data_IF_249176187768
#
_entry.id   IF_249176187768
#
_cell.length_a   1.000
_cell.length_b   1.000
_cell.length_c   1.000
_cell.angle_alpha   90.00
_cell.angle_beta   90.00
_cell.angle_gamma   90.00
#
_symmetry.space_group_name_H-M   'P 1'
#
loop_
_entity.id
_entity.type
_entity.pdbx_description
1 polymer ?
#
# COMPACT_ATOMS: atom_id res chain seq x y z
N UNK A 1 76.53 -23.44 31.82
CA UNK A 1 76.08 -21.82 32.37
C UNK A 1 75.48 -21.35 31.70
N UNK A 2 74.36 -20.90 30.98
CA UNK A 2 73.21 -20.59 32.21
C UNK A 2 72.17 -20.00 31.13
N UNK A 3 71.00 -20.26 31.65
CA UNK A 3 69.83 -19.88 31.07
C UNK A 3 69.34 -17.95 31.37
N UNK A 4 68.64 -17.71 30.28
CA UNK A 4 67.20 -17.01 30.94
C UNK A 4 66.70 -16.29 30.18
N UNK A 5 65.50 -16.68 30.03
CA UNK A 5 64.51 -15.68 29.31
C UNK A 5 64.49 -14.14 28.96
N UNK A 6 63.91 -13.53 28.16
CA UNK A 6 63.05 -12.58 28.38
C UNK A 6 61.80 -12.30 27.45
N UNK A 7 60.95 -12.33 28.19
CA UNK A 7 59.38 -11.74 27.82
C UNK A 7 58.84 -10.41 27.64
N UNK A 8 57.78 -9.98 26.57
CA UNK A 8 57.88 -9.04 27.01
C UNK A 8 56.75 -8.07 25.39
N UNK A 9 55.57 -8.64 25.42
CA UNK A 9 54.42 -8.11 26.00
C UNK A 9 54.09 -7.05 24.50
N UNK A 10 53.28 -7.58 23.29
CA UNK A 10 52.61 -6.60 22.61
C UNK A 10 51.41 -6.36 23.10
N UNK A 11 51.01 -5.01 23.36
CA UNK A 11 49.64 -4.37 23.87
C UNK A 11 48.76 -4.20 22.44
N UNK A 12 47.63 -5.60 22.42
CA UNK A 12 46.43 -4.74 21.28
C UNK A 12 45.83 -3.41 22.29
N UNK A 13 45.65 -2.59 21.59
CA UNK A 13 45.06 -1.56 21.95
C UNK A 13 43.63 -2.02 21.02
N UNK A 14 42.50 -2.09 21.81
CA UNK A 14 41.05 -2.21 21.40
C UNK A 14 41.28 -1.00 20.76
N UNK A 15 40.78 -0.91 20.03
CA UNK A 15 39.87 0.66 19.66
C UNK A 15 38.35 0.21 19.93
N UNK A 16 37.80 0.88 21.03
CA UNK A 16 37.19 0.96 21.80
C UNK A 16 35.95 1.84 20.55
N UNK A 17 35.41 1.99 19.84
CA UNK A 17 34.72 2.66 18.66
C UNK A 17 33.33 3.29 19.74
N UNK A 18 33.35 3.71 20.29
CA UNK A 18 32.56 4.72 20.98
C UNK A 18 31.36 5.29 20.09
N UNK A 19 30.41 4.00 19.57
CA UNK A 19 29.49 4.56 19.00
C UNK A 19 28.57 5.77 19.72
N UNK A 20 28.91 7.09 19.39
CA UNK A 20 27.83 7.69 19.86
C UNK A 20 26.47 7.52 20.12
N UNK A 21 25.65 7.99 20.41
CA UNK A 21 24.18 7.78 20.54
C UNK A 21 23.94 8.39 19.46
N UNK A 22 23.23 7.44 18.71
CA UNK A 22 22.04 8.17 17.31
C UNK A 22 21.06 9.11 17.69
N UNK A 23 21.00 10.15 17.92
CA UNK A 23 20.05 10.89 18.19
C UNK A 23 19.07 10.80 16.74
N UNK A 24 18.42 10.67 16.86
CA UNK A 24 17.35 9.60 16.05
C UNK A 24 17.10 10.48 14.40
N UNK A 25 17.64 10.43 13.25
CA UNK A 25 17.41 10.88 12.64
C UNK A 25 16.16 10.50 11.62
N UNK A 26 15.76 11.88 11.38
CA UNK A 26 14.08 11.66 11.03
C UNK A 26 14.29 10.76 9.58
N UNK A 27 13.03 10.68 8.98
CA UNK A 27 13.06 10.08 7.93
C UNK A 27 13.72 10.38 6.79
N UNK A 28 14.59 9.28 5.75
CA UNK A 28 15.25 9.75 4.67
C UNK A 28 15.21 8.96 3.47
N UNK A 29 16.30 9.32 2.92
CA UNK A 29 16.21 8.35 1.80
C UNK A 29 17.65 8.61 1.22
N UNK A 30 18.05 7.03 0.55
CA UNK A 30 19.72 7.01 0.25
C UNK A 30 19.91 6.45 -0.33
N UNK A 31 21.17 5.72 -1.01
CA UNK A 31 21.69 4.79 -1.95
C UNK A 31 22.07 3.83 -1.47
N UNK A 32 22.15 2.46 -0.97
CA UNK A 32 23.05 1.51 -0.83
C UNK A 32 23.74 1.26 -1.87
N UNK A 33 24.99 1.77 -1.90
CA UNK A 33 25.80 0.99 -3.55
C UNK A 33 26.09 -0.50 -3.14
N UNK A 34 26.59 -0.80 -2.08
CA UNK A 34 27.46 -2.65 -1.77
C UNK A 34 25.53 -3.34 -2.00
N UNK A 35 24.47 -2.81 -1.99
CA UNK A 35 23.65 -3.63 -2.38
C UNK A 35 22.98 -3.43 -3.73
N UNK A 36 23.18 -2.33 -4.15
CA UNK A 36 22.44 -1.69 -5.36
C UNK A 36 21.18 -1.29 -5.08
N UNK A 37 20.95 -0.41 -4.31
CA UNK A 37 19.22 -0.31 -4.00
C UNK A 37 19.33 0.81 -3.24
N UNK A 38 17.88 1.37 -3.59
CA UNK A 38 17.43 3.25 -2.74
C UNK A 38 16.57 2.32 -1.95
N UNK A 39 17.23 3.38 -0.97
CA UNK A 39 16.35 2.58 0.48
C UNK A 39 15.71 4.16 1.26
N UNK A 40 14.05 3.65 1.36
CA UNK A 40 13.71 4.57 2.30
C UNK A 40 13.60 4.40 3.64
N UNK A 41 13.63 5.44 4.41
CA UNK A 41 13.84 4.38 6.07
C UNK A 41 13.13 5.80 6.67
N UNK A 42 11.75 5.53 7.35
CA UNK A 42 10.91 6.21 8.01
C UNK A 42 11.10 6.61 9.19
N UNK A 43 10.64 7.54 9.99
CA UNK A 43 11.42 7.73 11.18
C UNK A 43 11.22 6.55 12.38
N UNK A 44 12.17 6.95 13.50
CA UNK A 44 12.22 5.36 14.47
C UNK A 44 10.88 5.55 15.41
N UNK A 45 10.21 4.13 15.40
CA UNK A 45 9.00 4.70 16.64
C UNK A 45 9.25 3.38 17.39
N UNK A 46 8.60 3.05 18.54
CA UNK A 46 8.06 2.15 19.33
C UNK A 46 6.64 1.50 19.37
N UNK A 47 7.07 0.05 18.89
CA UNK A 47 6.27 -0.58 18.95
C UNK A 47 5.52 -1.65 20.22
N UNK A 48 4.38 -1.17 20.75
CA UNK A 48 4.41 -2.19 22.03
C UNK A 48 4.15 -3.36 21.58
N UNK A 49 3.92 -3.95 22.71
CA UNK A 49 3.53 -6.12 22.75
C UNK A 49 1.92 -5.52 22.17
N UNK A 50 1.46 -7.01 21.57
CA UNK A 50 0.15 -7.22 21.61
C UNK A 50 -0.80 -5.36 21.06
N UNK A 51 -0.32 -4.70 20.26
CA UNK A 51 -1.30 -3.82 19.88
C UNK A 51 -1.50 -3.51 18.88
N UNK A 52 -2.61 -3.11 18.51
CA UNK A 52 -3.44 -2.75 16.87
C UNK A 52 -3.22 -1.83 16.37
N UNK A 53 -2.97 -1.46 14.58
CA UNK A 53 -2.88 -0.17 14.09
C UNK A 53 -3.51 0.84 14.87
N UNK A 54 -4.67 0.56 15.32
CA UNK A 54 -5.57 2.20 15.30
C UNK A 54 -5.22 2.66 17.45
N UNK A 55 -4.38 1.68 17.87
CA UNK A 55 -3.77 1.88 19.08
C UNK A 55 -1.98 1.87 19.26
N UNK A 56 -1.41 1.84 18.36
CA UNK A 56 -0.15 2.20 18.05
C UNK A 56 -0.24 3.75 17.30
N UNK A 57 0.80 5.09 17.69
CA UNK A 57 0.95 5.87 17.41
C UNK A 57 1.85 5.47 15.73
N UNK A 58 1.08 5.84 14.44
CA UNK A 58 1.93 5.51 13.49
C UNK A 58 2.94 6.46 13.09
N UNK A 59 3.67 5.17 12.28
CA UNK A 59 4.82 6.61 11.55
C UNK A 59 4.14 8.03 11.23
N UNK A 60 5.09 9.12 11.26
CA UNK A 60 4.49 10.21 10.56
C UNK A 60 4.88 9.96 9.19
N UNK A 61 4.08 10.31 8.15
CA UNK A 61 3.85 10.95 6.96
C UNK A 61 4.85 11.29 6.51
N UNK A 62 6.23 10.90 5.41
CA UNK A 62 7.33 12.06 5.17
C UNK A 62 7.41 12.04 3.83
N UNK A 63 7.56 13.39 3.92
CA UNK A 63 7.72 13.57 2.21
C UNK A 63 9.09 14.05 1.92
N UNK A 64 9.35 13.39 0.78
CA UNK A 64 11.46 13.06 0.98
C UNK A 64 11.79 13.19 -1.12
N UNK A 65 12.66 13.10 -1.13
CA UNK A 65 13.00 13.78 -2.44
C UNK A 65 14.47 12.57 -2.90
N UNK A 66 13.76 11.83 -3.84
CA UNK A 66 14.81 11.39 -4.94
C UNK A 66 16.20 11.45 -5.12
N UNK A 67 17.53 11.25 -4.09
CA UNK A 67 18.98 11.47 -3.95
C UNK A 67 19.38 11.25 -5.72
N UNK A 68 19.03 10.35 -6.32
CA UNK A 68 19.75 10.00 -8.06
C UNK A 68 18.56 9.71 -8.74
N UNK A 69 18.71 9.97 -9.76
CA UNK A 69 18.41 9.63 -11.21
C UNK A 69 18.17 7.91 -11.92
N UNK A 70 17.32 6.94 -12.03
CA UNK A 70 17.43 6.05 -12.22
C UNK A 70 15.93 5.29 -12.20
N UNK A 71 16.05 3.89 -12.28
CA UNK A 71 14.62 3.19 -12.11
C UNK A 71 14.57 1.59 -11.48
N UNK A 72 13.62 1.97 -10.79
CA UNK A 72 13.51 1.17 -9.42
C UNK A 72 12.57 -0.44 -10.62
N UNK A 73 13.20 -1.35 -10.14
CA UNK A 73 12.92 -2.84 -10.67
C UNK A 73 12.02 -4.04 -9.80
N UNK A 74 12.12 -3.56 -9.07
CA UNK A 74 11.67 -4.65 -7.48
C UNK A 74 11.86 -3.77 -6.15
N UNK A 75 10.96 -4.11 -5.23
CA UNK A 75 10.65 -3.69 -4.30
C UNK A 75 10.05 -4.82 -2.75
N UNK A 76 10.64 -4.43 -1.99
CA UNK A 76 10.32 -5.14 -0.50
C UNK A 76 10.21 -4.05 1.09
N UNK A 77 9.00 -4.15 1.74
CA UNK A 77 8.49 -3.59 2.91
C UNK A 77 9.35 -4.31 3.72
N UNK A 78 9.96 -3.81 4.95
CA UNK A 78 10.62 -4.38 5.83
C UNK A 78 9.86 -3.41 7.29
N UNK A 79 10.31 -4.35 8.49
CA UNK A 79 10.21 -3.59 9.84
C UNK A 79 11.89 -3.89 10.55
N UNK A 80 12.70 -2.85 10.91
CA UNK A 80 14.17 -3.30 11.11
C UNK A 80 14.13 -3.08 12.37
N UNK A 81 14.84 -3.20 13.26
CA UNK A 81 14.96 -2.78 14.85
C UNK A 81 15.77 -1.58 14.65
N UNK A 82 16.45 -1.47 15.72
CA UNK A 82 17.29 -0.59 16.03
C UNK A 82 18.63 -0.44 15.75
N UNK A 83 19.24 -1.68 15.40
CA UNK A 83 20.65 -2.34 14.83
C UNK A 83 20.09 -2.24 13.80
N UNK A 84 19.30 -2.53 12.81
CA UNK A 84 18.97 -2.81 11.13
C UNK A 84 18.59 -3.73 11.21
N UNK A 85 18.12 -5.01 11.97
CA UNK A 85 17.75 -6.56 12.09
C UNK A 85 16.76 -6.51 11.68
N UNK A 86 15.93 -7.00 10.60
CA UNK A 86 14.94 -7.07 10.11
C UNK A 86 13.51 -8.25 10.95
N UNK A 87 12.64 -7.62 11.62
CA UNK A 87 11.39 -7.65 12.00
C UNK A 87 10.66 -8.35 11.36
N UNK A 88 9.65 -9.39 12.23
CA UNK A 88 8.76 -10.15 11.88
C UNK A 88 7.67 -9.27 10.30
N UNK A 89 7.50 -9.86 9.24
CA UNK A 89 6.61 -9.09 7.95
C UNK A 89 5.35 -8.70 8.50
N UNK A 90 4.64 -9.32 9.46
CA UNK A 90 3.11 -9.54 10.34
C UNK A 90 3.06 -8.33 11.01
N UNK A 91 4.23 -7.18 10.99
CA UNK A 91 4.24 -5.81 11.57
C UNK A 91 3.57 -4.36 10.46
N UNK A 92 3.96 -5.07 9.56
CA UNK A 92 3.54 -3.74 8.51
C UNK A 92 1.87 -4.45 8.02
N UNK A 93 1.20 -3.59 8.11
CA UNK A 93 -0.45 -3.45 8.23
C UNK A 93 -0.59 -2.95 6.77
N UNK A 94 0.03 -1.95 5.94
CA UNK A 94 0.37 -1.44 5.02
C UNK A 94 1.30 -0.24 4.81
N UNK A 95 1.60 0.14 3.59
CA UNK A 95 2.75 0.92 2.84
C UNK A 95 2.35 1.37 1.63
N UNK A 96 2.44 2.98 1.44
CA UNK A 96 2.68 3.40 0.17
C UNK A 96 3.59 4.56 -0.14
N UNK A 97 4.17 4.04 -1.27
CA UNK A 97 5.10 5.09 -1.79
C UNK A 97 3.42 6.06 -2.96
N UNK A 98 4.19 7.22 -3.06
CA UNK A 98 3.02 7.98 -3.71
C UNK A 98 4.21 8.94 -4.48
N UNK A 99 3.57 9.64 -5.64
CA UNK A 99 4.05 10.79 -5.96
C UNK A 99 2.96 11.68 -6.49
N UNK A 100 3.38 12.83 -5.48
CA UNK A 100 2.46 13.84 -5.49
C UNK A 100 2.26 15.49 -6.48
N UNK A 101 3.40 15.09 -7.42
CA UNK A 101 3.73 16.25 -8.43
C UNK A 101 3.03 15.59 -9.60
N UNK A 102 3.14 14.06 -9.59
CA UNK A 102 2.08 13.58 -11.26
C UNK A 102 1.13 13.06 -10.37
N UNK A 103 -0.52 12.67 -11.99
CA UNK A 103 -1.23 12.33 -11.68
C UNK A 103 -1.48 11.16 -11.68
N UNK A 104 -2.88 10.63 -11.69
CA UNK A 104 -3.07 9.14 -11.27
C UNK A 104 -2.98 8.70 -13.32
N UNK A 105 -2.81 7.59 -13.32
CA UNK A 105 -3.69 7.59 -15.00
C UNK A 105 -4.89 7.18 -15.12
N UNK A 106 -5.58 7.22 -14.56
CA UNK A 106 -7.45 7.09 -14.97
C UNK A 106 -8.03 8.29 -13.80
N UNK A 107 -7.40 8.93 -12.49
CA UNK A 107 -8.08 9.85 -11.88
C UNK A 107 -7.12 10.97 -11.61
N UNK A 108 -7.61 12.24 -11.70
CA UNK A 108 -6.96 13.37 -11.00
C UNK A 108 -6.25 13.75 -9.59
N UNK A 109 -6.08 12.39 -9.08
CA UNK A 109 -5.25 12.24 -8.04
C UNK A 109 -3.87 12.03 -8.06
N UNK A 110 -3.04 11.86 -6.88
CA UNK A 110 -1.46 11.65 -7.01
C UNK A 110 -1.24 10.26 -7.40
N UNK A 111 -0.34 10.29 -8.07
CA UNK A 111 -0.09 8.48 -8.66
C UNK A 111 1.12 7.86 -7.56
N UNK A 112 -0.30 6.83 -7.53
CA UNK A 112 0.47 4.82 -6.97
C UNK A 112 1.90 4.98 -7.17
N UNK A 113 3.12 5.07 -6.55
CA UNK A 113 4.05 4.28 -7.03
C UNK A 113 3.93 2.87 -6.70
N UNK A 114 3.85 2.69 -5.53
CA UNK A 114 4.09 1.05 -4.67
C UNK A 114 3.33 1.40 -3.60
N UNK A 115 2.69 0.10 -3.52
CA UNK A 115 1.63 0.36 -2.10
C UNK A 115 2.08 -1.58 -1.97
N UNK A 116 2.44 -2.21 -0.22
CA UNK A 116 2.56 -3.22 0.26
C UNK A 116 1.86 -3.40 1.14
N UNK A 117 1.28 -4.60 1.59
CA UNK A 117 0.84 -5.11 3.23
C UNK A 117 1.60 -5.93 3.15
N UNK A 118 1.61 -6.54 4.37
CA UNK A 118 2.14 -8.05 5.37
C UNK A 118 1.81 -8.97 4.15
N UNK A 119 1.20 -9.28 3.34
CA UNK A 119 0.72 -10.55 1.77
C UNK A 119 1.41 -10.39 0.54
N UNK A 120 2.10 -8.59 0.24
CA UNK A 120 2.29 -8.50 -0.90
C UNK A 120 3.85 -9.08 -1.09
N UNK A 121 4.77 -9.75 0.24
CA UNK A 121 5.59 -10.20 0.16
C UNK A 121 7.06 -8.98 -0.93
N UNK A 122 7.83 -9.80 -1.81
CA UNK A 122 8.74 -9.28 -2.34
C UNK A 122 8.26 -9.06 -3.97
N UNK A 123 8.20 -7.75 -4.68
CA UNK A 123 7.65 -7.22 -5.92
C UNK A 123 9.26 -7.22 -7.08
N UNK A 124 9.35 -8.18 -8.13
CA UNK A 124 9.92 -8.01 -8.87
C UNK A 124 9.56 -7.61 -10.32
N UNK A 125 10.44 -6.95 -10.58
CA UNK A 125 9.81 -6.90 -12.66
C UNK A 125 11.18 -7.27 -13.21
N UNK A 126 11.04 -7.96 -14.54
CA UNK A 126 12.33 -7.98 -15.47
C UNK A 126 13.45 -7.19 -15.50
N UNK A 127 14.42 -6.53 -14.91
CA UNK A 127 15.01 -5.92 -14.72
C UNK A 127 15.69 -4.79 -15.86
N UNK A 128 15.64 -6.14 -17.26
CA UNK A 128 16.29 -5.55 -18.29
C UNK A 128 15.18 -4.96 -19.21
N UNK A 129 13.86 -5.34 -19.52
CA UNK A 129 12.76 -4.85 -19.96
C UNK A 129 12.26 -3.61 -19.25
N UNK A 130 11.32 -3.57 -17.70
CA UNK A 130 11.01 -2.67 -17.21
C UNK A 130 11.48 -2.01 -15.95
N UNK A 131 11.11 -1.05 -15.72
CA UNK A 131 11.64 -0.32 -14.55
C UNK A 131 10.75 0.75 -14.08
N UNK A 132 10.76 1.43 -12.76
CA UNK A 132 9.91 2.72 -12.47
C UNK A 132 10.73 3.50 -12.85
N UNK A 133 10.72 4.97 -13.83
CA UNK A 133 11.93 5.73 -13.92
C UNK A 133 11.65 6.61 -12.30
N UNK A 134 12.68 7.20 -11.86
CA UNK A 134 12.60 8.21 -10.77
C UNK A 134 13.96 9.08 -11.48
N UNK A 135 13.45 10.39 -11.09
CA UNK A 135 14.41 11.65 -11.03
C UNK A 135 15.03 12.26 -9.54
N UNK A 136 16.05 12.24 -10.18
CA UNK A 136 17.03 13.17 -8.76
C UNK A 136 15.84 14.69 -8.19
N UNK A 137 15.44 14.57 -7.18
CA UNK A 137 15.18 15.99 -6.84
C UNK A 137 13.46 15.77 -7.13
N UNK A 138 12.43 14.78 -7.55
CA UNK A 138 11.35 14.44 -7.37
C UNK A 138 10.97 13.85 -6.12
N UNK A 139 10.23 14.76 -5.92
CA UNK A 139 9.29 14.62 -4.61
C UNK A 139 8.49 13.36 -4.41
N UNK A 140 8.85 12.83 -3.08
CA UNK A 140 7.74 10.96 -2.99
C UNK A 140 7.43 11.11 -1.99
N UNK A 141 6.07 10.65 -1.44
CA UNK A 141 5.74 10.95 -0.06
C UNK A 141 5.16 9.36 0.51
N UNK A 142 5.87 8.98 1.57
CA UNK A 142 5.84 7.60 2.24
C UNK A 142 4.93 7.49 3.20
N UNK A 143 3.90 6.88 3.52
CA UNK A 143 3.45 6.69 4.29
C UNK A 143 2.60 5.21 4.65
N UNK A 144 3.17 5.05 5.74
CA UNK A 144 3.14 3.60 6.84
C UNK A 144 2.08 3.66 7.65
N UNK A 145 1.04 1.87 7.58
CA UNK A 145 0.75 1.38 8.86
C UNK A 145 1.61 0.89 9.38
N UNK A 146 2.04 0.20 10.63
CA UNK A 146 1.85 -0.95 11.49
C UNK A 146 1.21 -1.47 12.28
N UNK A 147 1.30 -2.34 12.76
CA UNK A 147 0.46 -3.50 14.20
C UNK A 147 2.17 -4.68 14.53
N UNK A 148 1.54 -4.38 16.02
CA UNK A 148 2.27 -5.78 16.59
C UNK A 148 1.25 -6.41 17.34
N UNK A 149 1.09 -7.34 16.66
CA UNK A 149 -0.08 -8.64 17.68
C UNK A 149 1.11 -9.62 18.26
N UNK A 150 2.01 -9.16 18.32
CA UNK A 150 3.06 -10.21 18.74
C UNK A 150 3.35 -10.10 20.06
N UNK A 151 3.71 -10.91 20.96
CA UNK A 151 4.16 -10.77 22.51
C UNK A 151 5.06 -9.93 22.44
N UNK A 152 5.99 -9.66 21.60
CA UNK A 152 7.07 -8.82 21.89
C UNK A 152 7.53 -7.81 21.02
N UNK A 153 7.81 -6.23 22.54
CA UNK A 153 8.19 -5.08 22.00
C UNK A 153 8.86 -4.71 22.00
N UNK A 154 8.67 -3.62 21.26
CA UNK A 154 10.23 -3.27 19.98
C UNK A 154 10.26 -1.63 20.19
N UNK A 155 11.69 -1.41 20.44
CA UNK A 155 11.57 -0.04 20.30
C UNK A 155 12.87 0.47 19.65
N UNK A 156 12.33 1.83 18.68
CA UNK A 156 13.30 2.56 17.91
C UNK A 156 13.19 1.64 16.67
N UNK A 157 12.27 0.68 16.32
CA UNK A 157 11.82 0.25 14.99
C UNK A 157 11.90 1.37 13.72
N UNK A 158 12.06 0.54 12.44
CA UNK A 158 11.76 1.68 11.49
C UNK A 158 11.23 0.71 10.10
N UNK A 159 10.09 1.54 9.96
CA UNK A 159 9.74 1.22 8.60
C UNK A 159 10.82 1.19 7.01
N UNK A 160 11.16 0.34 6.78
CA UNK A 160 12.09 0.65 5.59
C UNK A 160 11.21 -0.38 4.04
N UNK A 161 11.46 0.87 2.95
CA UNK A 161 10.99 0.34 1.88
C UNK A 161 12.34 0.24 1.42
N UNK A 162 12.65 -0.89 0.83
CA UNK A 162 14.17 -1.40 -0.26
C UNK A 162 13.92 -1.48 -1.65
N UNK A 163 14.35 -0.88 -2.54
CA UNK A 163 14.06 -0.74 -3.64
C UNK A 163 15.19 -0.94 -4.74
N UNK A 164 15.05 -2.05 -5.11
CA UNK A 164 15.88 -2.45 -6.54
C UNK A 164 16.25 -1.71 -7.54
N UNK A 165 17.37 -1.22 -7.41
CA UNK A 165 17.64 0.31 -8.38
C UNK A 165 18.77 -0.13 -9.74
N UNK A 166 18.36 0.95 -10.80
CA UNK A 166 19.64 0.48 -11.64
C UNK A 166 19.64 2.67 -11.77
N UNK A 167 21.35 2.94 -11.62
CA UNK A 167 20.97 4.18 -12.05
C UNK A 167 20.63 4.60 -13.62
N UNK A 168 20.66 5.79 -13.79
CA UNK A 168 20.32 6.01 -15.22
C UNK A 168 21.25 6.28 -16.48
N UNK A 169 22.39 6.11 -15.87
CA UNK A 169 23.47 5.95 -16.48
C UNK A 169 23.66 4.59 -17.08
N UNK A 170 22.90 3.56 -16.84
CA UNK A 170 22.96 2.22 -17.43
C UNK A 170 21.99 1.95 -18.72
N UNK A 171 21.93 1.41 -20.04
CA UNK A 171 21.08 1.16 -20.90
C UNK A 171 20.12 0.60 -20.80
N UNK A 172 19.66 0.16 -19.54
CA UNK A 172 18.80 -0.41 -19.31
C UNK A 172 17.81 0.07 -17.83
N UNK A 173 16.42 -0.03 -17.46
CA UNK A 173 15.48 -0.71 -18.90
C UNK A 173 15.38 -0.67 -19.63
N UNK A 174 14.67 -0.98 -20.62
CA UNK A 174 14.35 -0.73 -22.45
C UNK A 174 13.46 -0.04 -22.05
N UNK A 175 12.39 -0.19 -21.34
CA UNK A 175 10.72 0.35 -20.60
C UNK A 175 10.96 0.98 -20.00
N UNK A 176 10.64 2.20 -19.97
CA UNK A 176 10.18 2.88 -18.64
C UNK A 176 8.46 2.71 -18.21
N UNK A 177 8.09 1.72 -17.33
CA UNK A 177 7.05 1.45 -16.94
C UNK A 177 6.42 1.99 -15.47
N UNK A 178 5.14 2.73 -15.36
CA UNK A 178 4.40 3.30 -14.54
C UNK A 178 3.19 2.41 -14.08
N UNK A 179 3.46 2.29 -12.83
CA UNK A 179 2.13 1.46 -11.84
C UNK A 179 0.64 2.57 -12.36
N UNK A 180 -0.39 2.11 -12.44
CA UNK A 180 -1.48 2.52 -12.32
C UNK A 180 -2.53 1.54 -11.78
N UNK A 181 -3.64 2.12 -11.49
CA UNK A 181 -4.54 1.11 -10.81
C UNK A 181 -6.09 1.69 -10.72
N UNK A 182 -7.04 1.41 -11.47
CA UNK A 182 -8.36 1.64 -11.01
C UNK A 182 -9.44 0.87 -10.45
N UNK A 183 -10.12 1.51 -9.58
CA UNK A 183 -10.71 1.23 -8.55
C UNK A 183 -11.98 1.02 -8.57
N UNK A 184 -13.47 0.19 -8.36
CA UNK A 184 -14.46 0.11 -8.21
C UNK A 184 -15.23 1.42 -6.89
N UNK A 185 -14.43 1.39 -6.33
CA UNK A 185 -14.47 2.47 -5.04
C UNK A 185 -14.21 3.61 -5.42
N UNK A 186 -13.66 3.98 -6.36
CA UNK A 186 -12.98 5.39 -7.42
C UNK A 186 -14.09 6.52 -7.35
N UNK A 187 -14.16 7.99 -6.38
CA UNK A 187 -12.42 8.54 -6.71
C UNK A 187 -11.65 8.83 -5.55
N UNK A 188 -12.39 8.59 -4.52
CA UNK A 188 -11.25 9.14 -3.38
C UNK A 188 -12.57 8.40 -2.00
N UNK A 189 -11.49 8.07 -1.00
CA UNK A 189 -12.06 7.10 -0.27
C UNK A 189 -11.35 5.98 0.04
N UNK A 190 -12.36 5.02 1.62
CA UNK A 190 -11.65 3.69 1.46
C UNK A 190 -12.16 2.78 -0.23
N UNK A 191 -11.29 1.87 -0.42
CA UNK A 191 -11.39 1.09 -1.24
C UNK A 191 -12.20 0.08 -0.87
N UNK A 192 -12.96 -0.33 0.35
CA UNK A 192 -13.37 -1.15 0.64
C UNK A 192 -14.65 -0.64 0.98
N UNK A 193 -15.90 -1.97 0.82
CA UNK A 193 -17.39 -1.62 0.62
C UNK A 193 -18.32 -2.50 1.40
N UNK A 194 -19.47 -2.11 1.84
CA UNK A 194 -20.79 -3.25 2.67
C UNK A 194 -21.18 -4.17 1.43
N UNK A 195 -20.76 -5.42 1.21
CA UNK A 195 -20.78 -6.36 0.43
C UNK A 195 -22.46 -6.90 0.85
N UNK A 196 -23.10 -6.99 -0.04
CA UNK A 196 -24.82 -6.80 0.19
C UNK A 196 -24.72 -8.67 0.40
N UNK A 197 -25.78 -9.19 0.85
CA UNK A 197 -26.66 -10.69 0.51
C UNK A 197 -26.50 -11.22 -0.69
N UNK A 198 -26.36 -12.61 -0.99
CA UNK A 198 -26.38 -12.75 -2.08
C UNK A 198 -25.29 -12.48 -3.28
N UNK A 199 -25.87 -12.48 -4.69
CA UNK A 199 -25.08 -12.16 -5.73
C UNK A 199 -24.74 -10.23 -5.73
N UNK A 200 -23.85 -10.16 -6.05
CA UNK A 200 -24.04 -8.45 -6.62
C UNK A 200 -22.66 -8.17 -7.40
N UNK A 201 -22.77 -7.00 -7.84
CA UNK A 201 -21.87 -6.34 -8.44
C UNK A 201 -21.68 -4.76 -8.99
N UNK A 202 -20.44 -4.20 -8.75
CA UNK A 202 -19.65 -2.93 -8.86
C UNK A 202 -18.95 -2.82 -10.00
N UNK A 203 -18.98 -1.51 -10.64
CA UNK A 203 -18.35 -0.85 -11.78
C UNK A 203 -17.54 0.37 -11.30
N UNK A 204 -16.39 1.12 -12.37
CA UNK A 204 -16.30 1.94 -12.28
C UNK A 204 -15.68 2.72 -13.80
N UNK A 205 -16.05 3.60 -14.25
CA UNK A 205 -15.33 3.81 -15.72
C UNK A 205 -14.42 4.79 -15.90
N UNK A 206 -13.60 5.10 -16.36
CA UNK A 206 -12.47 6.09 -16.48
C UNK A 206 -11.70 6.04 -18.10
N UNK A 207 -11.18 6.99 -18.39
CA UNK A 207 -10.07 7.30 -19.41
C UNK A 207 -8.60 7.30 -18.85
N UNK A 208 -7.64 6.79 -19.58
CA UNK A 208 -6.82 7.07 -18.90
C UNK A 208 -5.78 8.82 -19.53
N UNK A 209 -5.17 9.14 -18.50
CA UNK A 209 -4.49 10.56 -18.92
C UNK A 209 -3.62 10.50 -20.33
N UNK A 210 -2.51 9.98 -20.79
CA UNK A 210 -2.33 9.30 -21.84
C UNK A 210 -2.26 8.26 -22.69
N UNK A 211 -2.07 8.42 -23.46
CA UNK A 211 -2.00 6.81 -24.53
C UNK A 211 -0.43 5.98 -24.15
N UNK A 212 -0.40 4.51 -24.38
CA UNK A 212 0.23 4.00 -23.72
C UNK A 212 0.19 2.35 -23.64
N UNK A 213 0.51 1.10 -23.13
CA UNK A 213 0.89 -0.41 -23.33
C UNK A 213 0.47 -0.69 -21.75
N UNK A 214 -0.51 -1.47 -21.66
CA UNK A 214 -0.96 -2.51 -20.47
C UNK A 214 0.00 -3.27 -20.27
N UNK A 215 0.85 -3.69 -20.22
CA UNK A 215 2.16 -4.83 -20.11
C UNK A 215 1.80 -6.00 -19.20
N UNK A 216 1.21 -5.85 -18.00
CA UNK A 216 0.84 -6.51 -16.94
C UNK A 216 0.11 -6.04 -15.95
N UNK A 217 -1.18 -7.36 -15.92
CA UNK A 217 -2.00 -6.94 -15.12
C UNK A 217 -2.73 -7.74 -13.80
N UNK A 218 -3.03 -7.51 -12.37
CA UNK A 218 -3.62 -8.20 -11.68
C UNK A 218 -4.86 -7.08 -11.06
N UNK A 219 -5.29 -8.32 -9.82
CA UNK A 219 -6.58 -7.71 -9.39
C UNK A 219 -6.39 -7.59 -7.67
N UNK A 220 -7.10 -7.27 -7.17
CA UNK A 220 -7.09 -7.73 -5.78
C UNK A 220 -8.62 -7.47 -5.61
N UNK A 221 -9.32 -8.43 -4.67
CA UNK A 221 -10.80 -9.08 -4.08
C UNK A 221 -10.75 -8.95 -2.45
N UNK A 222 -11.72 -9.16 -1.87
CA UNK A 222 -12.01 -9.51 -0.73
C UNK A 222 -12.78 -11.09 -0.72
N UNK A 223 -12.54 -12.00 0.15
CA UNK A 223 -13.67 -12.95 0.12
C UNK A 223 -14.80 -13.01 -0.40
N UNK A 224 -15.59 -13.63 -0.77
CA UNK A 224 -16.58 -13.68 -1.88
C UNK A 224 -16.60 -13.68 -3.30
N UNK A 225 -15.42 -12.98 -3.51
CA UNK A 225 -15.21 -12.29 -4.87
C UNK A 225 -15.43 -13.30 -5.90
N UNK A 226 -15.90 -13.08 -7.28
CA UNK A 226 -15.99 -14.43 -8.36
C UNK A 226 -15.22 -13.71 -9.81
N UNK A 227 -15.61 -12.60 -9.82
CA UNK A 227 -14.66 -12.32 -11.37
C UNK A 227 -14.64 -10.97 -10.58
N UNK A 228 -13.70 -10.65 -11.30
CA UNK A 228 -12.81 -9.55 -11.52
C UNK A 228 -12.46 -9.02 -13.15
N UNK A 229 -12.92 -8.59 -13.53
CA UNK A 229 -12.61 -7.89 -15.32
C UNK A 229 -12.45 -6.58 -15.22
N UNK A 230 -11.25 -5.85 -16.37
CA UNK A 230 -11.15 -4.54 -17.29
C UNK A 230 -11.43 -4.93 -18.60
N UNK A 231 -12.13 -4.09 -18.67
CA UNK A 231 -12.90 -3.91 -20.44
C UNK A 231 -13.34 -2.45 -20.98
N UNK A 232 -12.02 -2.77 -22.36
CA UNK A 232 -12.44 -1.52 -23.12
C UNK A 232 -14.02 -1.69 -23.52
N UNK A 233 -14.42 -0.66 -23.11
CA UNK A 233 -16.15 -0.07 -22.87
C UNK A 233 -16.46 0.34 -24.78
N UNK A 234 -15.78 1.02 -25.26
CA UNK A 234 -15.31 1.64 -26.19
C UNK A 234 -15.55 0.27 -27.39
N UNK A 235 -14.29 -0.09 -27.37
CA UNK A 235 -14.42 -1.40 -28.07
C UNK A 235 -15.02 -2.49 -28.16
N UNK A 236 -15.71 -2.83 -26.88
CA UNK A 236 -16.35 -3.96 -26.58
C UNK A 236 -15.05 -4.76 -25.99
N UNK A 237 -13.76 -5.05 -26.06
CA UNK A 237 -12.75 -5.83 -25.72
C UNK A 237 -12.73 -6.03 -24.40
N UNK A 238 -12.84 -7.25 -23.68
CA UNK A 238 -12.47 -7.90 -22.69
C UNK A 238 -10.78 -8.16 -22.76
N UNK A 239 -10.06 -6.68 -21.55
CA UNK A 239 -8.60 -6.96 -21.89
C UNK A 239 -8.02 -8.16 -20.95
N UNK A 240 -9.14 -8.11 -19.63
CA UNK A 240 -8.82 -9.14 -18.50
C UNK A 240 -9.54 -9.21 -17.76
N UNK A 241 -10.07 -10.45 -17.30
CA UNK A 241 -10.21 -11.17 -16.88
C UNK A 241 -10.08 -12.29 -15.81
N UNK A 242 -10.57 -12.22 -14.61
CA UNK A 242 -9.91 -13.44 -13.51
C UNK A 242 -10.74 -13.67 -12.87
N UNK A 243 -10.64 -15.21 -12.17
CA UNK A 243 -11.51 -15.53 -10.80
C UNK A 243 -10.69 -15.77 -9.88
N UNK A 244 -10.44 -15.25 -8.85
CA UNK A 244 -10.08 -15.38 -7.50
C UNK A 244 -9.69 -17.38 -7.26
N UNK A 245 -7.98 -17.33 -7.36
CA UNK A 245 -7.52 -18.88 -6.01
C UNK A 245 -8.21 -18.94 -5.09
N UNK A 246 -9.11 -19.60 -4.75
CA UNK A 246 -9.09 -20.03 -3.02
C UNK A 246 -8.29 -21.03 -2.38
N UNK A 247 -8.59 -21.23 -0.98
CA UNK A 247 -7.50 -21.88 -0.17
C UNK A 247 -8.12 -23.24 0.42
N UNK A 248 -7.64 -23.51 0.81
CA UNK A 248 -8.66 -24.67 1.63
C UNK A 248 -9.65 -24.62 1.99
N UNK A 249 -9.89 -23.37 2.79
CA UNK A 249 -10.60 -22.65 3.75
C UNK A 249 -11.86 -22.17 2.49
N UNK A 250 -11.64 -21.91 1.73
CA UNK A 250 -13.11 -21.53 0.17
C UNK A 250 -12.68 -19.83 0.57
N UNK A 251 -10.89 -19.30 1.23
CA UNK A 251 -10.53 -18.10 1.28
C UNK A 251 -9.90 -17.37 -0.11
N UNK A 252 -10.26 -16.46 -0.13
CA UNK A 252 -9.51 -15.81 -1.72
C UNK A 252 -7.84 -15.68 -0.80
N UNK A 253 -6.76 -16.56 -1.38
CA UNK A 253 -5.57 -16.75 -1.59
C UNK A 253 -4.95 -16.17 -2.66
N UNK A 254 -5.51 -16.02 -4.44
CA UNK A 254 -4.96 -14.84 -4.70
C UNK A 254 -5.81 -14.85 -6.03
N UNK A 255 -5.21 -13.54 -7.17
CA UNK A 255 -6.17 -13.42 -8.08
C UNK A 255 -5.21 -13.24 -9.25
N UNK A 256 -5.43 -14.38 -10.17
CA UNK A 256 -4.50 -14.42 -11.83
C UNK A 256 -3.85 -13.12 -12.32
N UNK A 257 -2.31 -13.06 -12.21
CA UNK A 257 -1.78 -11.68 -12.68
C UNK A 257 -1.51 -12.29 -14.75
N UNK A 258 -2.13 -11.55 -15.60
CA UNK A 258 -1.91 -11.67 -16.90
C UNK A 258 -0.37 -10.81 -16.96
N UNK A 259 0.95 -11.24 -17.83
CA UNK A 259 1.17 -11.12 -18.66
C UNK A 259 0.87 -10.18 -19.99
N UNK A 260 1.21 -9.39 -20.46
CA UNK A 260 0.17 -9.05 -21.73
C UNK A 260 1.32 -8.41 -22.39
N UNK A 261 2.74 -8.76 -21.84
CA UNK A 261 3.90 -8.93 -23.06
C UNK A 261 4.55 -10.18 -23.72
N UNK A 262 5.30 -10.02 -24.84
CA UNK A 262 5.58 -11.43 -25.42
C UNK A 262 6.56 -11.13 -26.40
N UNK A 263 7.05 -12.21 -27.20
CA UNK A 263 8.30 -12.12 -28.22
C UNK A 263 7.63 -11.47 -29.62
N UNK A 264 6.86 -11.48 -29.83
CA UNK A 264 5.52 -10.48 -30.90
C UNK A 264 5.08 -9.33 -30.78
N UNK A 265 4.63 -8.78 -29.09
CA UNK A 265 3.80 -7.31 -28.62
C UNK A 265 4.53 -7.53 -27.70
N UNK A 266 4.56 -5.95 -27.31
CA UNK A 266 4.49 -5.21 -26.09
C UNK A 266 3.18 -4.57 -25.33
N UNK A 267 2.24 -5.74 -24.93
CA UNK A 267 1.12 -4.62 -24.04
C UNK A 267 -0.37 -5.20 -25.17
N UNK A 268 -1.24 -4.62 -24.12
CA UNK A 268 -2.10 -4.00 -24.88
C UNK A 268 -2.26 -2.73 -25.04
N UNK A 269 -2.87 -1.89 -26.35
CA UNK A 269 -2.38 -0.45 -26.29
C UNK A 269 -3.87 -0.07 -25.66
N UNK A 270 -3.97 0.87 -25.45
CA UNK A 270 -5.40 1.97 -24.24
C UNK A 270 -5.10 3.60 -24.58
N UNK A 271 -6.26 4.33 -25.13
CA UNK A 271 -5.82 5.86 -25.99
C UNK A 271 -6.89 6.28 -24.53
N UNK A 272 -6.32 7.50 -24.01
CA UNK A 272 -7.56 8.45 -23.81
C UNK A 272 -8.79 8.66 -24.28
N UNK A 273 -9.07 9.05 -25.48
CA UNK A 273 -10.81 8.83 -26.25
C UNK A 273 -11.19 7.40 -25.84
N UNK A 274 -11.10 6.39 -25.39
CA UNK A 274 -11.47 5.19 -25.19
C UNK A 274 -11.63 5.04 -24.04
N UNK A 275 -13.38 4.54 -23.36
CA UNK A 275 -13.20 4.55 -21.76
C UNK A 275 -13.15 2.97 -21.59
N UNK A 276 -12.65 2.75 -20.27
CA UNK A 276 -12.70 1.64 -19.67
C UNK A 276 -13.18 1.41 -18.78
N UNK A 277 -13.43 -0.14 -18.41
CA UNK A 277 -14.28 -0.46 -17.12
C UNK A 277 -14.01 -1.29 -16.26
N UNK A 278 -13.48 -0.89 -14.73
CA UNK A 278 -13.36 -2.62 -13.98
C UNK A 278 -14.39 -3.00 -13.33
N UNK A 279 -14.84 -4.15 -13.44
CA UNK A 279 -16.00 -4.59 -12.86
C UNK A 279 -15.51 -5.84 -11.77
N UNK A 280 -16.45 -6.15 -10.87
CA UNK A 280 -16.51 -6.63 -9.66
C UNK A 280 -17.60 -7.46 -9.53
N UNK A 281 -17.75 -8.92 -9.58
CA UNK A 281 -19.14 -9.73 -8.73
C UNK A 281 -18.46 -10.28 -7.75
N UNK A 282 -19.44 -10.41 -7.26
CA UNK A 282 -19.21 -11.21 -5.42
C UNK A 282 -20.74 -12.04 -5.39
N UNK A 283 -20.79 -12.92 -4.99
CA UNK A 283 -21.67 -13.96 -3.87
C UNK A 283 -21.43 -14.18 -2.67
N UNK A 284 -22.09 -13.74 -1.75
CA UNK A 284 -22.14 -13.96 -0.69
C UNK A 284 -23.17 -14.42 0.34
N UNK A 285 -22.83 -15.56 0.97
CA UNK A 285 -24.04 -16.55 1.20
C UNK A 285 -24.43 -16.52 2.73
N UNK A 286 -24.04 -15.61 3.57
CA UNK A 286 -24.09 -15.48 4.52
C UNK A 286 -25.01 -14.73 5.09
N UNK A 287 -26.34 -14.19 4.15
CA UNK A 287 -27.61 -14.44 4.34
C UNK A 287 -28.23 -12.82 5.20
N UNK A 288 -26.92 -12.08 5.27
CA UNK A 288 -26.38 -10.53 5.82
C UNK A 288 -25.30 -9.83 5.11
N UNK A 289 -25.36 -8.74 5.02
CA UNK A 289 -24.39 -7.64 4.68
C UNK A 289 -23.13 -7.28 5.67
N UNK A 290 -22.20 -7.85 5.07
CA UNK A 290 -20.50 -7.99 5.57
C UNK A 290 -19.98 -6.58 5.61
N UNK A 291 -19.70 -5.71 6.31
CA UNK A 291 -19.23 -4.50 6.72
C UNK A 291 -17.95 -4.32 6.13
N UNK A 292 -17.02 -3.39 4.98
CA UNK A 292 -16.29 -3.72 4.36
C UNK A 292 -15.73 -5.11 3.49
N UNK A 293 -16.60 -5.94 3.48
CA UNK A 293 -16.76 -7.37 2.54
C UNK A 293 -16.35 -7.10 1.46
N UNK A 294 -16.56 -6.47 0.50
CA UNK A 294 -16.06 -5.76 -1.12
C UNK A 294 -14.67 -5.20 -1.11
N UNK A 295 -14.00 -5.64 -2.50
CA UNK A 295 -12.78 -4.63 -2.71
C UNK A 295 -12.80 -4.43 -4.24
N UNK A 296 -12.44 -3.49 -4.89
CA UNK A 296 -12.02 -4.45 -6.52
C UNK A 296 -11.12 -3.47 -7.23
N UNK A 297 -10.20 -3.89 -7.26
CA UNK A 297 -9.48 -3.33 -7.97
C UNK A 297 -8.13 -3.99 -8.74
N UNK A 298 -8.31 -2.96 -9.74
CA UNK A 298 -7.31 -3.63 -11.19
C UNK A 298 -5.92 -2.83 -11.02
N UNK A 299 -4.79 -3.19 -11.09
CA UNK A 299 -4.09 -2.71 -11.50
C UNK A 299 -2.60 -3.09 -12.30
N UNK A 300 -1.40 -2.39 -12.39
CA UNK A 300 -0.45 -3.35 -13.34
C UNK A 300 0.37 -2.14 -13.39
N UNK A 301 0.89 -3.17 -14.97
CA UNK A 301 2.50 -1.91 -15.01
C UNK A 301 1.88 -0.87 -16.82
N UNK A 302 1.54 0.28 -16.60
CA UNK A 302 1.62 0.87 -17.74
C UNK A 302 2.65 1.30 -18.45
N UNK A 303 3.75 1.30 -19.99
CA UNK A 303 4.55 1.78 -20.38
C UNK A 303 3.82 3.13 -21.51
N UNK A 304 4.12 4.64 -21.06
CA UNK A 304 3.63 5.43 -21.93
C UNK A 304 3.88 5.14 -23.78
N UNK A 305 2.88 5.26 -24.82
CA UNK A 305 3.90 5.73 -25.79
C UNK A 305 5.05 6.70 -25.95
N UNK A 306 5.75 6.82 -26.85
CA UNK A 306 7.12 7.31 -26.96
C UNK A 306 6.93 8.90 -27.13
N UNK A 307 7.55 9.51 -26.31
CA UNK A 307 7.42 11.25 -26.34
C UNK A 307 6.44 11.50 -25.66
N UNK A 308 5.60 10.98 -25.22
CA UNK A 308 4.08 11.00 -23.83
C UNK A 308 5.29 11.41 -23.04
N UNK A 309 4.43 12.38 -22.55
CA UNK A 309 5.11 13.21 -21.64
C UNK A 309 3.84 13.12 -20.09
N UNK A 310 3.95 11.98 -19.11
CA UNK A 310 3.05 12.16 -17.95
C UNK A 310 2.62 13.27 -17.64
N UNK A 311 1.37 13.40 -17.32
CA UNK A 311 0.75 14.76 -16.79
C UNK A 311 1.07 15.26 -15.38
N UNK A 312 1.70 16.66 -15.00
CA UNK A 312 1.66 17.04 -13.90
C UNK A 312 0.23 17.11 -13.07
N UNK A 313 -0.27 16.78 -11.62
CA UNK A 313 -1.09 16.69 -10.82
C UNK A 313 -1.71 18.33 -10.84
N UNK A 314 -2.92 18.52 -10.60
CA UNK A 314 -3.22 20.37 -10.32
C UNK A 314 -3.72 19.93 -9.24
N UNK A 315 -2.79 20.55 -8.14
CA UNK A 315 -3.12 20.91 -6.99
C UNK A 315 -4.71 21.64 -6.36
N UNK A 316 -4.66 22.29 -7.46
CA UNK A 316 -6.14 23.27 -7.41
C UNK A 316 -7.68 22.19 -7.73
N UNK A 317 -7.38 20.88 -8.06
CA UNK A 317 -8.26 19.87 -8.49
C UNK A 317 -9.65 19.16 -6.79
N UNK A 318 -10.21 19.16 -7.39
CA UNK A 318 -10.95 19.02 -5.52
C UNK A 318 -10.61 17.65 -5.38
N UNK A 319 -10.57 16.89 -6.17
CA UNK A 319 -10.10 15.68 -5.91
C UNK A 319 -8.64 15.16 -5.21
N UNK A 320 -7.91 15.92 -6.37
CA UNK A 320 -6.38 15.95 -5.96
C UNK A 320 -6.57 16.47 -4.21
N UNK A 321 -7.17 17.34 -3.35
CA UNK A 321 -7.29 18.01 -2.64
C UNK A 321 -8.00 16.92 -1.74
N UNK A 322 -8.44 16.20 -1.82
CA UNK A 322 -9.20 15.14 -1.36
C UNK A 322 -8.26 13.96 -0.74
N UNK A 323 -7.46 13.87 -1.74
CA UNK A 323 -6.39 12.40 -1.82
C UNK A 323 -5.12 12.88 -0.82
N UNK A 324 -4.92 14.40 -1.31
CA UNK A 324 -3.89 14.66 -0.71
C UNK A 324 -4.03 14.87 1.14
N UNK A 325 -5.33 15.35 1.33
CA UNK A 325 -5.76 15.40 3.00
C UNK A 325 -5.75 13.89 3.47
N UNK A 326 -6.22 12.66 2.61
CA UNK A 326 -6.08 11.31 2.88
C UNK A 326 -5.08 10.53 3.20
N UNK A 327 -3.77 11.17 1.97
CA UNK A 327 -2.82 9.66 2.19
C UNK A 327 -1.95 10.66 3.31
N UNK A 328 -1.46 12.25 3.29
CA UNK A 328 -0.89 12.98 4.31
C UNK A 328 -1.73 12.79 5.73
N UNK A 329 -3.11 12.08 5.87
CA UNK A 329 -3.60 12.16 7.29
C UNK A 329 -3.95 12.99 8.07
N UNK A 330 -4.39 14.23 7.32
CA UNK A 330 -4.63 15.57 7.92
C UNK A 330 -6.16 15.71 7.91
N UNK A 331 -6.65 14.80 7.33
CA UNK A 331 -8.12 14.55 8.40
C UNK A 331 -7.86 12.83 9.26
N UNK A 332 -8.35 13.44 10.10
CA UNK A 332 -8.25 12.39 11.36
C UNK A 332 -8.53 11.41 10.48
N UNK A 333 -7.81 9.83 10.95
CA UNK A 333 -8.23 8.56 10.28
C UNK A 333 -10.06 8.86 10.75
N UNK A 334 -10.75 8.21 9.30
CA UNK A 334 -12.23 8.01 9.89
C UNK A 334 -13.02 6.95 11.01
N UNK A 335 -12.28 6.62 11.98
CA UNK A 335 -12.17 5.27 12.98
C UNK A 335 -12.34 6.20 14.33
N UNK A 336 -12.26 7.67 14.47
CA UNK A 336 -12.18 8.75 15.54
C UNK A 336 -13.03 9.61 15.82
N UNK A 337 -13.91 9.54 14.82
CA UNK A 337 -15.24 11.29 14.84
C UNK A 337 -16.45 10.51 14.35
N UNK A 338 -17.08 9.73 14.96
CA UNK A 338 -18.73 9.73 14.84
C UNK A 338 -19.06 9.31 16.33
N UNK A 339 -18.42 9.32 17.51
CA UNK A 339 -19.02 9.22 18.73
C UNK A 339 -19.07 10.48 20.12
N UNK A 340 -18.56 11.72 19.37
CA UNK A 340 -18.67 13.17 19.62
C UNK A 340 -19.84 14.05 19.12
N UNK A 341 -20.32 13.57 18.45
CA UNK A 341 -20.92 14.24 17.45
C UNK A 341 -22.80 13.91 17.72
N UNK A 342 -22.71 13.13 18.52
CA UNK A 342 -24.32 12.22 19.35
C UNK A 342 -24.24 12.71 20.30
N UNK A 343 -23.46 13.21 21.04
CA UNK A 343 -23.20 13.75 22.06
C UNK A 343 -23.96 15.26 22.71
N UNK A 344 -23.38 16.33 21.56
CA UNK A 344 -23.64 17.92 21.52
C UNK A 344 -25.12 17.57 20.88
N UNK A 345 -25.55 16.60 19.92
CA UNK A 345 -26.73 17.02 19.37
C UNK A 345 -28.12 16.76 20.32
N UNK A 346 -27.72 15.25 21.07
CA UNK A 346 -28.80 15.17 22.27
C UNK A 346 -28.48 15.94 23.87
N UNK A 347 -27.64 16.67 23.62
CA UNK A 347 -28.05 17.83 25.08
C UNK A 347 -28.36 19.53 24.32
N UNK A 348 -29.32 19.33 22.60
CA UNK A 348 -29.56 20.58 22.32
C UNK A 348 -31.21 20.67 22.08
N UNK A 349 -32.18 19.25 22.28
CA UNK A 349 -33.17 19.43 22.33
C UNK A 349 -34.03 18.78 23.18
N UNK A 350 -34.40 19.30 24.66
CA UNK A 350 -34.97 18.66 25.50
C UNK A 350 -36.18 18.27 25.14
N UNK A 351 -36.51 16.99 25.41
CA UNK A 351 -37.94 16.47 25.37
C UNK A 351 -37.72 14.97 25.57
N UNK A 352 -38.60 15.01 26.98
CA UNK A 352 -38.94 13.61 28.13
C UNK A 352 -39.93 12.46 27.08
N UNK A 353 -39.26 11.17 27.42
CA UNK A 353 -39.92 10.08 27.39
C UNK A 353 -39.88 9.08 28.38
N UNK A 354 -40.73 8.14 28.76
CA UNK A 354 -41.35 7.55 30.21
C UNK A 354 -40.44 6.47 30.31
N UNK A 355 -40.79 6.26 31.50
CA UNK A 355 -40.13 5.22 32.27
C UNK A 355 -41.44 3.79 31.58
N UNK A 356 -40.80 2.79 31.60
CA UNK A 356 -41.84 1.65 31.40
C UNK A 356 -40.62 0.34 32.35
N UNK A 357 -41.10 0.20 33.98
CA UNK A 357 -40.76 -0.51 34.61
C UNK A 357 -41.67 -1.98 34.14
N UNK A 358 -41.40 -2.82 34.37
CA UNK A 358 -41.40 -4.79 34.28
C UNK A 358 -40.19 -5.85 34.81
N UNK A 359 -39.76 -5.63 35.95
CA UNK A 359 -40.65 -6.88 36.80
C UNK A 359 -40.33 -8.04 36.34
N UNK A 360 -39.16 -8.63 36.96
CA UNK A 360 -38.82 -10.32 37.36
C UNK A 360 -39.97 -10.60 38.22
N UNK A 361 -40.51 -11.81 38.21
CA UNK A 361 -40.68 -12.95 39.10
C UNK A 361 -40.46 -13.94 38.04
N UNK A 362 -39.70 -14.65 39.23
CA UNK A 362 -39.24 -16.24 39.15
C UNK A 362 -40.58 -16.63 39.74
N UNK A 363 -40.90 -18.33 39.10
CA UNK A 363 -41.45 -19.58 40.45
C UNK A 363 -41.48 -20.68 39.41
N UNK A 364 -40.78 -21.91 39.77
CA UNK A 364 -41.13 -23.06 39.33
C UNK A 364 -42.53 -23.70 39.42
N UNK A 365 -42.78 -24.56 38.74
CA UNK A 365 -43.04 -25.79 39.14
C UNK A 365 -43.86 -26.83 38.06
N UNK A 366 -43.79 -27.85 37.33
CA UNK A 366 -44.28 -29.51 37.33
C UNK A 366 -45.58 -29.50 36.58
N UNK A 367 -45.80 -30.86 35.97
CA UNK A 367 -46.99 -31.65 35.64
C UNK A 367 -47.51 -31.36 34.82
N UNK A 368 -47.58 -32.25 33.71
CA UNK A 368 -47.38 -33.84 33.35
C UNK A 368 -47.36 -34.43 32.11
#
# INVERSE_FOLDING_TARGET
>A
MTRHLFLGLFVLLSAGDRSAPLEAPGPRIFLDDANGTLVLDLAPMDLPARTPHHAIAQPPVATLEIPESGSIYGFRVQVVDSAGHALPDELIHHFNLIDPDHRELFLPISRRLLAAGHETGAIQLPRLLFGLPLKQGEHVVASAMVENMTPTAYRQARVRLVMRFTPARRPWPLFSASPWQMDVAFPVGDKSFALPPGRSSRSYEGSPAVPGKIVGLGGHMHDYGRVIEFTDVTSGAVIYRASPVADAAGQIESIPVAKLYGWTRLGVHIVPEHRYRISVSYDNPTGAPIPDGGMGVVGGLFVPDHGVTWPAADPRDSLYQADYRHYMRLEGDGHGHDMMRMADKSMARGGAMPMKMGAHERAAHDRH
#
